data_IF_038156433973
#
_entry.id   IF_038156433973
#
_cell.length_a   1.000
_cell.length_b   1.000
_cell.length_c   1.000
_cell.angle_alpha   90.00
_cell.angle_beta   90.00
_cell.angle_gamma   90.00
#
_symmetry.space_group_name_H-M   'P 1'
#
loop_
_entity.id
_entity.type
_entity.pdbx_description
1 polymer ?
#
# COMPACT_ATOMS: atom_id res chain seq x y z
N UNK A 1 14.36 23.59 -10.57
CA UNK A 1 14.66 22.50 -9.08
C UNK A 1 15.73 21.76 -9.47
N UNK A 2 16.66 21.53 -10.52
CA UNK A 2 18.02 21.43 -9.96
C UNK A 2 18.87 22.64 -9.48
N UNK A 3 18.83 23.13 -8.19
CA UNK A 3 19.65 24.16 -7.63
C UNK A 3 19.91 23.23 -6.18
N UNK A 4 19.96 22.16 -6.15
CA UNK A 4 19.99 21.55 -4.87
C UNK A 4 20.99 20.11 -5.38
N UNK A 5 22.49 20.37 -4.99
CA UNK A 5 22.96 19.25 -5.61
C UNK A 5 22.99 18.20 -5.31
N UNK A 6 23.61 16.96 -5.99
CA UNK A 6 23.03 15.12 -5.61
C UNK A 6 23.67 14.77 -4.73
N UNK A 7 25.01 15.16 -4.21
CA UNK A 7 25.62 14.80 -3.31
C UNK A 7 26.22 16.07 -2.06
N UNK A 8 25.70 15.90 -1.01
CA UNK A 8 26.77 17.03 0.20
C UNK A 8 25.67 16.53 1.57
N UNK A 9 26.29 16.99 2.58
CA UNK A 9 26.22 16.55 4.25
C UNK A 9 24.93 17.30 4.30
N UNK A 10 24.25 17.59 3.69
CA UNK A 10 22.56 18.23 4.59
C UNK A 10 21.64 17.61 3.08
N UNK A 11 21.52 15.94 3.06
CA UNK A 11 21.31 15.53 1.30
C UNK A 11 19.47 15.60 1.72
N UNK A 12 19.41 15.86 0.15
CA UNK A 12 18.19 15.73 -0.13
C UNK A 12 17.30 14.59 -0.54
N UNK A 13 17.78 13.65 0.19
CA UNK A 13 17.45 12.03 0.76
C UNK A 13 16.84 12.36 2.11
N UNK A 14 16.86 12.80 2.97
CA UNK A 14 16.55 13.05 4.41
C UNK A 14 15.17 13.95 4.62
N UNK A 15 14.88 14.25 3.34
CA UNK A 15 13.11 15.07 3.80
C UNK A 15 12.66 14.30 2.71
N UNK A 16 11.28 13.84 3.58
CA UNK A 16 10.57 12.99 3.06
C UNK A 16 9.78 13.58 1.87
N UNK A 17 9.43 14.85 1.70
CA UNK A 17 8.55 15.83 0.86
C UNK A 17 9.46 15.11 -0.41
N UNK A 18 10.45 15.63 -0.59
CA UNK A 18 11.91 15.80 -1.55
C UNK A 18 11.93 14.13 -2.57
N UNK A 19 11.87 13.18 -1.45
CA UNK A 19 11.58 11.87 -1.99
C UNK A 19 10.62 11.15 -2.69
N UNK A 20 9.02 11.70 -1.63
CA UNK A 20 8.07 11.71 -2.60
C UNK A 20 7.89 12.47 -3.88
N UNK A 21 8.46 13.39 -4.29
CA UNK A 21 8.61 14.40 -5.22
C UNK A 21 9.40 13.56 -6.23
N UNK A 22 10.22 13.27 -6.11
CA UNK A 22 11.55 12.07 -7.43
C UNK A 22 10.25 10.91 -7.63
N UNK A 23 9.49 10.12 -6.36
CA UNK A 23 8.91 9.31 -6.69
C UNK A 23 7.95 9.27 -7.56
N UNK A 24 7.21 10.66 -7.85
CA UNK A 24 6.34 11.26 -8.54
C UNK A 24 6.78 11.14 -10.04
N UNK A 25 8.00 11.40 -9.91
CA UNK A 25 9.16 12.61 -11.46
C UNK A 25 9.05 10.66 -12.17
N UNK A 26 9.73 10.06 -11.54
CA UNK A 26 9.90 8.95 -11.78
C UNK A 26 8.71 7.86 -12.66
N UNK A 27 7.22 7.97 -11.81
CA UNK A 27 6.22 7.34 -11.70
C UNK A 27 5.90 8.18 -13.55
N UNK A 28 6.24 9.31 -13.48
CA UNK A 28 5.28 9.73 -14.31
C UNK A 28 6.67 10.00 -15.95
N UNK A 29 7.91 9.53 -15.73
CA UNK A 29 8.65 9.11 -16.90
C UNK A 29 8.25 7.87 -17.48
N UNK A 30 8.41 7.07 -16.24
CA UNK A 30 7.80 5.34 -16.49
C UNK A 30 6.47 5.42 -17.53
N UNK A 31 5.25 6.45 -17.29
CA UNK A 31 4.20 6.51 -18.01
C UNK A 31 4.26 6.81 -19.37
N UNK A 32 5.38 7.86 -19.71
CA UNK A 32 5.76 8.60 -21.10
C UNK A 32 7.01 7.42 -21.50
N UNK A 33 7.52 6.73 -21.36
CA UNK A 33 8.63 5.75 -21.70
C UNK A 33 7.64 4.64 -22.30
N UNK A 34 6.38 4.07 -21.77
CA UNK A 34 5.47 2.99 -21.87
C UNK A 34 4.61 3.56 -22.95
N UNK A 35 3.99 4.72 -22.97
CA UNK A 35 3.49 5.35 -23.93
C UNK A 35 3.87 5.03 -25.32
N UNK A 36 5.17 5.44 -25.75
CA UNK A 36 6.15 5.03 -26.67
C UNK A 36 6.22 4.06 -27.05
N UNK A 37 5.79 2.91 -26.13
CA UNK A 37 6.25 1.53 -26.78
C UNK A 37 4.59 0.65 -26.92
N UNK A 38 3.94 1.60 -27.24
CA UNK A 38 2.26 0.85 -27.27
C UNK A 38 1.78 -0.33 -26.37
N UNK A 39 2.55 -0.28 -25.26
CA UNK A 39 2.24 -1.71 -24.33
C UNK A 39 1.00 -1.30 -23.31
N UNK A 40 -0.17 -1.83 -23.71
CA UNK A 40 -1.95 -1.40 -22.91
C UNK A 40 -1.49 -2.59 -21.57
N UNK A 41 -0.54 -1.99 -20.21
CA UNK A 41 -0.82 -2.71 -19.78
C UNK A 41 -1.89 -1.76 -17.92
N UNK A 42 -2.43 -2.95 -17.39
CA UNK A 42 -3.50 -2.35 -16.74
C UNK A 42 -2.61 -1.31 -15.48
N UNK A 43 -1.29 -1.49 -15.24
CA UNK A 43 -0.15 -0.69 -14.77
C UNK A 43 -0.23 1.08 -14.98
N UNK A 44 -0.97 1.26 -16.48
CA UNK A 44 -0.86 2.65 -16.94
C UNK A 44 -1.75 3.65 -16.28
N UNK A 45 -3.46 2.73 -16.27
CA UNK A 45 -4.07 3.32 -15.05
C UNK A 45 -3.95 3.38 -13.30
N UNK A 46 -2.94 2.56 -12.95
CA UNK A 46 -2.66 3.26 -11.88
C UNK A 46 -1.62 4.24 -11.52
N UNK A 47 -0.90 4.29 -12.53
CA UNK A 47 0.03 5.38 -12.42
C UNK A 47 -0.73 6.72 -12.47
N UNK A 48 -1.83 6.79 -13.10
CA UNK A 48 -2.84 8.29 -13.60
C UNK A 48 -2.92 8.25 -12.14
N UNK A 49 -3.07 7.16 -11.01
CA UNK A 49 -3.47 7.61 -9.78
C UNK A 49 -2.90 9.17 -9.06
N UNK A 50 -1.49 8.67 -9.35
CA UNK A 50 -0.57 9.12 -8.68
C UNK A 50 -0.09 10.73 -9.16
N UNK A 51 -1.46 10.66 -9.90
CA UNK A 51 -1.04 12.56 -10.59
C UNK A 51 -1.60 13.70 -9.31
N UNK A 52 -3.12 13.36 -9.29
CA UNK A 52 -3.71 13.73 -7.91
C UNK A 52 -2.66 13.78 -6.57
N UNK A 53 -1.53 12.87 -6.47
CA UNK A 53 -0.81 13.32 -5.16
C UNK A 53 0.35 14.54 -5.61
N UNK A 54 0.71 14.53 -6.93
CA UNK A 54 1.49 15.69 -7.10
C UNK A 54 0.99 17.31 -6.97
N UNK A 55 -0.49 17.10 -6.85
CA UNK A 55 -0.81 18.49 -6.86
C UNK A 55 -1.10 18.32 -4.99
N UNK A 56 -0.94 17.76 -4.30
CA UNK A 56 -1.16 17.38 -2.91
C UNK A 56 0.26 18.22 -2.91
N UNK A 57 1.50 17.73 -3.48
CA UNK A 57 2.69 18.40 -3.32
C UNK A 57 2.73 19.76 -3.45
N UNK A 58 2.19 20.32 -4.68
CA UNK A 58 2.06 21.61 -5.34
C UNK A 58 1.52 22.93 -4.28
N UNK A 59 0.46 21.80 -2.79
CA UNK A 59 -0.16 22.71 -1.65
C UNK A 59 0.27 22.72 -0.67
N UNK A 60 1.31 23.53 0.13
CA UNK A 60 1.91 23.34 1.25
C UNK A 60 0.83 23.02 2.27
N UNK A 61 -0.56 23.46 2.63
CA UNK A 61 -1.41 23.52 3.08
C UNK A 61 -2.30 21.81 3.46
N UNK A 62 -1.94 21.17 2.59
CA UNK A 62 -2.50 19.68 2.46
C UNK A 62 -1.30 18.78 3.16
N UNK A 63 -0.15 19.32 2.99
CA UNK A 63 1.80 18.56 3.58
C UNK A 63 0.75 18.58 4.95
N UNK A 64 0.98 19.72 6.03
CA UNK A 64 0.63 20.05 7.16
C UNK A 64 0.06 18.66 8.20
N UNK A 65 -1.46 18.73 7.26
CA UNK A 65 -2.16 17.74 7.46
C UNK A 65 -2.12 15.99 7.51
N UNK A 66 -1.11 16.06 5.95
CA UNK A 66 -0.59 14.59 6.07
C UNK A 66 0.46 14.03 6.93
N UNK A 67 1.62 15.33 7.47
CA UNK A 67 2.02 14.68 8.36
C UNK A 67 1.55 14.55 9.81
N UNK A 68 0.32 15.85 10.50
CA UNK A 68 -0.15 15.91 11.45
C UNK A 68 -0.94 14.28 11.73
N UNK A 69 -1.41 13.87 10.43
CA UNK A 69 -1.66 12.15 10.28
C UNK A 69 -0.36 11.22 10.80
N UNK A 70 0.35 11.12 10.39
CA UNK A 70 1.33 10.92 10.44
C UNK A 70 2.35 10.46 11.77
N UNK A 71 2.18 11.87 12.08
CA UNK A 71 2.79 11.80 13.58
C UNK A 71 1.82 11.21 14.91
N UNK A 72 0.68 10.90 14.01
CA UNK A 72 -0.61 9.85 15.19
C UNK A 72 -0.58 8.49 15.26
N UNK A 73 0.14 8.20 13.68
CA UNK A 73 0.71 6.76 13.67
C UNK A 73 1.10 6.15 14.90
N UNK A 74 2.17 6.52 15.37
CA UNK A 74 3.17 5.85 15.91
C UNK A 74 2.29 5.38 17.55
N UNK A 75 1.52 6.56 18.11
CA UNK A 75 0.64 6.38 19.22
C UNK A 75 -0.48 5.02 18.79
N UNK A 76 -0.84 5.07 17.47
CA UNK A 76 -1.51 4.38 16.88
C UNK A 76 -1.72 2.87 16.55
N UNK A 77 -0.01 2.62 16.78
CA UNK A 77 0.64 1.45 16.11
C UNK A 77 0.50 0.52 17.77
N UNK A 78 0.90 1.06 18.32
CA UNK A 78 0.62 0.50 19.70
C UNK A 78 -0.44 -0.24 19.95
N UNK A 79 -1.72 0.08 19.79
CA UNK A 79 -2.98 -0.27 19.73
C UNK A 79 -2.88 -1.21 18.89
N UNK A 80 -2.51 -0.94 17.64
CA UNK A 80 -3.01 -1.82 16.39
C UNK A 80 -2.04 -3.36 16.32
N UNK A 81 -0.53 -3.02 17.60
CA UNK A 81 0.08 -4.02 17.79
C UNK A 81 -0.42 -5.36 18.54
N UNK A 82 -1.19 -4.37 19.23
CA UNK A 82 -1.82 -5.35 20.27
C UNK A 82 -3.34 -6.14 20.23
N UNK A 83 -3.87 -5.14 19.19
CA UNK A 83 -5.25 -5.63 18.27
C UNK A 83 -4.66 -6.98 17.28
N UNK A 84 -3.65 -6.83 16.44
CA UNK A 84 -3.16 -7.99 15.91
C UNK A 84 -2.49 -9.07 16.43
N UNK A 85 -1.78 -8.84 17.66
CA UNK A 85 -1.76 -10.01 18.31
C UNK A 85 -2.59 -10.75 19.32
N UNK A 86 -4.00 -10.21 19.42
CA UNK A 86 -5.35 -10.91 19.50
C UNK A 86 -5.86 -11.62 18.41
N UNK A 87 -5.91 -10.87 17.30
CA UNK A 87 -6.37 -11.37 15.99
C UNK A 87 -5.04 -12.64 15.74
N UNK A 88 -4.37 -12.86 16.07
CA UNK A 88 -3.22 -13.73 15.68
C UNK A 88 -3.78 -15.24 16.77
N UNK A 89 -3.39 -14.83 17.81
CA UNK A 89 -4.38 -15.72 19.28
C UNK A 89 -5.79 -16.39 18.59
N UNK A 90 -6.74 -15.48 17.77
CA UNK A 90 -7.97 -15.85 17.86
C UNK A 90 -7.81 -17.03 16.51
N UNK A 91 -6.83 -16.46 15.77
CA UNK A 91 -6.70 -16.84 14.71
C UNK A 91 -5.98 -18.71 14.87
N UNK A 92 -4.99 -18.65 15.16
CA UNK A 92 -4.67 -19.89 15.80
C UNK A 92 -5.91 -20.94 16.28
N UNK A 93 -6.05 -20.31 17.02
CA UNK A 93 -7.65 -21.20 18.03
C UNK A 93 -8.53 -21.25 16.96
N UNK A 94 -9.43 -20.54 16.34
CA UNK A 94 -9.89 -21.08 15.03
C UNK A 94 -9.07 -21.98 14.64
N UNK A 95 -8.44 -21.95 13.40
CA UNK A 95 -7.78 -22.47 13.09
C UNK A 95 -7.98 -24.18 13.61
N UNK A 96 -7.25 -24.30 14.79
CA UNK A 96 -7.47 -25.57 15.27
C UNK A 96 -8.79 -26.07 15.69
N UNK A 97 -9.82 -25.21 15.76
CA UNK A 97 -11.57 -25.84 16.19
C UNK A 97 -12.26 -26.19 15.09
N UNK A 98 -11.79 -25.18 13.73
CA UNK A 98 -12.65 -25.19 12.86
C UNK A 98 -12.13 -26.06 11.68
N UNK A 99 -10.77 -26.85 11.57
CA UNK A 99 -10.37 -27.28 10.45
C UNK A 99 -11.22 -28.45 10.01
N UNK A 100 -10.92 -28.90 8.74
CA UNK A 100 -11.90 -29.44 8.21
C UNK A 100 -13.15 -30.08 8.85
N UNK A 101 -14.12 -28.96 9.49
CA UNK A 101 -15.36 -28.93 10.14
C UNK A 101 -16.32 -28.34 9.05
N UNK A 102 -15.61 -27.60 8.03
CA UNK A 102 -16.31 -26.75 7.02
C UNK A 102 -16.11 -27.22 5.78
N UNK A 103 -15.65 -28.35 5.46
CA UNK A 103 -15.59 -29.57 4.69
C UNK A 103 -16.55 -30.62 4.61
N UNK A 104 -17.36 -30.72 5.41
CA UNK A 104 -18.14 -31.90 5.51
C UNK A 104 -19.68 -31.70 4.27
N UNK A 105 -19.71 -32.99 3.65
CA UNK A 105 -20.65 -32.88 2.65
C UNK A 105 -21.65 -34.33 2.68
N UNK A 106 -22.45 -34.10 2.81
CA UNK A 106 -23.18 -35.15 2.58
C UNK A 106 -23.26 -36.20 1.18
N UNK A 107 -22.50 -37.28 1.61
CA UNK A 107 -22.57 -37.97 0.38
C UNK A 107 -24.13 -39.07 0.46
N UNK A 108 -24.45 -38.96 -0.84
CA UNK A 108 -25.48 -39.82 -0.92
C UNK A 108 -25.11 -41.47 -1.08
N UNK A 109 -25.89 -42.29 -0.13
CA UNK A 109 -25.18 -43.82 -0.37
C UNK A 109 -25.61 -43.90 -2.34
N UNK A 110 -24.58 -44.84 -2.79
CA UNK A 110 -24.54 -45.28 -3.85
C UNK A 110 -25.89 -46.77 -4.24
N UNK A 111 -26.71 -46.83 -3.01
CA UNK A 111 -27.02 -48.53 -2.71
C UNK A 111 -28.67 -48.18 -2.73
N UNK A 112 -28.97 -47.15 -3.86
CA UNK A 112 -30.67 -47.42 -4.52
C UNK A 112 -30.81 -48.16 -5.50
N UNK A 113 -29.94 -49.85 -5.69
CA UNK A 113 -30.64 -50.42 -6.41
C UNK A 113 -31.73 -51.24 -6.06
N UNK A 114 -33.17 -51.09 -6.58
CA UNK A 114 -34.66 -51.67 -6.45
C UNK A 114 -34.46 -51.99 -8.00
#
# INVERSE_FOLDING_TARGET
MVALGIFGRRCYLGDTWNRLDFFIVMAGMVEYSLDLQNINLSAIRTVRVLRPLKAINRVPSMRILVNLLLDTLPMLGNVLLLCFFVFFIFGIIGVQLWAGLLRNRCYPEENFTL
#
